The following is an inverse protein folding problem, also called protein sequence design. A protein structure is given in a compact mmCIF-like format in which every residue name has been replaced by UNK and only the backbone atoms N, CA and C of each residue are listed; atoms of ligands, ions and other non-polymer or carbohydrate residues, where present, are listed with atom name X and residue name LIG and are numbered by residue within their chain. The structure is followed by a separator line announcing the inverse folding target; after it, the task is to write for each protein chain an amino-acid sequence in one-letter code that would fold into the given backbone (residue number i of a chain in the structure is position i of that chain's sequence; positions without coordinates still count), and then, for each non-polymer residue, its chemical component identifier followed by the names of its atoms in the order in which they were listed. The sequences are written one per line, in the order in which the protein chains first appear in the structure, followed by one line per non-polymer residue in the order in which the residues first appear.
data_IF_688879970017
#
_entry.id   IF_688879970017
#
_cell.length_a   1.000
_cell.length_b   1.000
_cell.length_c   1.000
_cell.angle_alpha   90.00
_cell.angle_beta   90.00
_cell.angle_gamma   90.00
#
_symmetry.space_group_name_H-M   'P 1'
#
loop_
_entity.id
_entity.type
_entity.pdbx_description
1 polymer ?
#
# COMPACT_ATOMS: atom_id res chain seq x y z
N UNK A 1 54.68 -1.08 24.07
CA UNK A 1 53.95 -1.76 24.15
C UNK A 1 52.41 -1.28 23.87
N UNK A 2 52.40 -0.88 22.70
CA UNK A 2 51.62 -1.91 21.54
C UNK A 2 50.32 -2.07 22.55
N UNK A 3 49.33 -1.79 21.63
CA UNK A 3 48.30 -2.83 21.12
C UNK A 3 47.11 -2.05 21.75
N UNK A 4 45.44 -1.55 21.53
CA UNK A 4 44.48 -2.28 21.02
C UNK A 4 44.18 -1.53 19.83
N UNK A 5 43.75 -2.04 18.40
CA UNK A 5 43.05 -1.11 17.27
C UNK A 5 41.56 -1.75 17.56
N UNK A 6 40.88 -0.41 18.17
CA UNK A 6 39.10 -0.68 17.93
C UNK A 6 39.16 -0.69 16.23
N UNK A 7 39.04 -2.23 15.60
CA UNK A 7 38.63 -2.38 14.20
C UNK A 7 37.16 -2.25 14.26
N UNK A 8 36.46 -1.01 13.71
CA UNK A 8 34.92 -0.65 13.14
C UNK A 8 35.14 -1.70 12.16
N UNK A 9 34.44 -3.02 12.34
CA UNK A 9 33.75 -3.68 11.21
C UNK A 9 32.90 -3.09 10.72
N UNK A 10 32.96 -2.79 9.28
CA UNK A 10 32.10 -2.70 8.23
C UNK A 10 31.19 -3.83 8.61
N UNK A 11 30.36 -3.54 9.30
CA UNK A 11 28.86 -4.18 9.32
C UNK A 11 28.36 -4.20 7.57
N UNK A 12 28.70 -4.49 6.43
CA UNK A 12 27.36 -4.58 5.47
C UNK A 12 26.50 -4.49 5.44
N UNK A 13 25.78 -3.78 5.16
CA UNK A 13 24.36 -3.24 6.03
C UNK A 13 23.71 -4.61 4.54
N UNK A 14 22.55 -5.10 4.94
CA UNK A 14 21.68 -6.27 4.39
C UNK A 14 21.36 -4.97 2.84
N UNK A 15 21.29 -5.94 1.62
CA UNK A 15 21.01 -4.85 0.26
C UNK A 15 19.20 -4.27 0.89
N UNK A 16 18.54 -5.14 1.59
CA UNK A 16 17.22 -4.71 1.58
C UNK A 16 17.18 -3.57 2.22
N UNK A 17 17.96 -2.91 3.47
CA UNK A 17 17.86 -1.98 4.41
C UNK A 17 17.73 -0.83 3.14
N UNK A 18 18.85 -0.54 2.12
CA UNK A 18 19.21 0.54 0.97
C UNK A 18 17.64 0.02 0.41
N UNK A 19 17.09 -0.81 -0.19
CA UNK A 19 16.30 -0.41 -1.02
C UNK A 19 14.69 0.58 -0.01
N UNK A 20 14.59 -0.27 1.27
CA UNK A 20 13.37 0.61 2.01
C UNK A 20 13.79 1.76 2.22
N UNK A 21 15.27 2.12 2.77
CA UNK A 21 16.03 3.85 2.53
C UNK A 21 15.91 4.50 1.53
N UNK A 22 16.24 3.78 0.37
CA UNK A 22 15.81 5.00 -1.17
C UNK A 22 14.71 4.92 -1.33
N UNK A 23 14.00 4.44 -0.88
CA UNK A 23 12.21 4.40 -0.53
C UNK A 23 11.90 5.19 -0.25
N UNK A 24 12.10 5.65 1.23
CA UNK A 24 11.94 6.96 2.62
C UNK A 24 12.03 8.03 1.43
N UNK A 25 13.80 8.16 1.52
CA UNK A 25 14.47 9.22 0.94
C UNK A 25 13.25 9.82 -0.51
N UNK A 26 13.17 8.12 -1.10
CA UNK A 26 12.82 9.35 -2.34
C UNK A 26 11.31 9.95 -2.38
N UNK A 27 10.15 9.26 -1.54
CA UNK A 27 8.93 9.69 -1.01
C UNK A 27 8.72 10.69 -0.21
N UNK A 28 10.35 11.09 0.00
CA UNK A 28 10.03 12.22 0.98
C UNK A 28 10.34 13.68 0.38
N UNK A 29 11.45 13.36 -1.06
CA UNK A 29 12.02 14.47 -1.40
C UNK A 29 11.12 14.88 -2.48
N UNK A 30 9.83 13.99 -3.01
CA UNK A 30 8.94 13.96 -4.12
C UNK A 30 7.89 14.72 -2.97
N UNK A 31 7.32 14.59 -2.26
CA UNK A 31 6.27 15.12 -1.27
C UNK A 31 6.32 16.07 -0.48
N UNK A 32 7.49 16.42 -0.08
CA UNK A 32 8.17 17.78 0.42
C UNK A 32 7.85 19.23 -0.02
N UNK A 33 7.68 19.20 -2.02
CA UNK A 33 7.41 20.59 -1.89
C UNK A 33 5.74 20.91 -2.15
N UNK A 34 5.21 19.76 -2.04
CA UNK A 34 3.47 19.58 -2.30
C UNK A 34 3.48 19.53 -0.36
N UNK A 35 3.71 19.18 0.18
CA UNK A 35 3.36 18.84 1.63
C UNK A 35 3.85 20.47 1.95
N UNK A 36 4.76 21.29 1.88
CA UNK A 36 5.23 22.56 2.28
C UNK A 36 3.79 23.76 1.80
N UNK A 37 3.71 23.48 0.21
CA UNK A 37 2.37 24.10 -0.07
C UNK A 37 1.22 23.73 0.19
N UNK A 38 1.11 22.91 0.70
CA UNK A 38 -0.12 22.38 1.10
C UNK A 38 0.00 23.09 2.36
N UNK A 39 0.11 23.00 3.52
CA UNK A 39 0.61 23.10 4.81
C UNK A 39 0.44 25.01 4.84
N UNK A 40 0.36 25.42 3.78
CA UNK A 40 -0.08 27.01 3.62
C UNK A 40 -1.27 27.50 3.39
N UNK A 41 -2.26 26.38 3.05
CA UNK A 41 -3.02 27.02 2.14
C UNK A 41 -4.77 26.51 3.46
N UNK A 42 -4.46 26.17 4.43
CA UNK A 42 -5.17 25.74 5.80
C UNK A 42 -5.96 24.18 5.69
N UNK A 43 -5.68 23.36 4.50
CA UNK A 43 -6.29 21.83 4.31
C UNK A 43 -5.90 21.49 5.01
N UNK A 44 -6.29 20.75 5.79
CA UNK A 44 -6.34 19.68 6.51
C UNK A 44 -5.77 18.00 6.40
N UNK A 45 -5.20 16.97 7.15
CA UNK A 45 -4.92 15.62 6.74
C UNK A 45 -5.77 15.00 6.41
N UNK A 46 -6.98 15.18 7.26
CA UNK A 46 -8.51 14.46 7.31
C UNK A 46 -8.55 14.80 5.36
N UNK A 47 -8.94 15.81 5.06
CA UNK A 47 -9.73 16.43 4.01
C UNK A 47 -9.05 15.81 3.07
N UNK A 48 -7.35 15.81 3.09
CA UNK A 48 -6.77 14.85 1.79
C UNK A 48 -7.09 13.28 2.11
N UNK A 49 -7.87 13.01 3.36
CA UNK A 49 -7.85 11.28 3.52
C UNK A 49 -9.35 11.39 2.85
N UNK A 50 -9.84 12.00 3.02
CA UNK A 50 -11.85 12.21 2.18
C UNK A 50 -11.55 12.15 0.79
N UNK A 51 -10.67 12.85 0.20
CA UNK A 51 -10.33 12.83 -1.03
C UNK A 51 -9.81 11.96 -1.90
N UNK A 52 -9.10 11.48 -0.69
CA UNK A 52 -8.04 10.02 -1.58
C UNK A 52 -9.14 8.90 -1.88
N UNK A 53 -9.98 8.55 -0.66
CA UNK A 53 -11.23 7.95 -0.68
C UNK A 53 -11.76 8.15 -1.76
N UNK A 54 -12.71 9.49 -2.32
CA UNK A 54 -12.76 9.87 -3.02
C UNK A 54 -12.84 9.30 -4.32
N UNK A 55 -11.93 9.86 -4.80
CA UNK A 55 -10.87 9.55 -5.80
C UNK A 55 -10.90 7.86 -6.41
N UNK A 56 -10.70 6.92 -5.42
CA UNK A 56 -10.84 5.54 -5.02
C UNK A 56 -12.36 5.16 -5.13
N UNK A 57 -13.33 5.94 -5.12
CA UNK A 57 -14.86 5.39 -5.71
C UNK A 57 -14.60 5.76 -7.15
N UNK A 58 -14.38 6.96 -7.83
CA UNK A 58 -13.89 7.34 -8.99
C UNK A 58 -12.91 6.61 -9.97
N UNK A 59 -11.89 5.90 -9.61
CA UNK A 59 -11.34 4.75 -10.12
C UNK A 59 -11.95 3.55 -10.10
N UNK A 60 -13.54 3.16 -9.34
CA UNK A 60 -13.30 1.93 -9.06
C UNK A 60 -14.96 1.80 -9.75
N UNK A 61 -15.39 3.54 -10.16
CA UNK A 61 -16.29 3.63 -11.28
C UNK A 61 -16.02 3.74 -12.84
N UNK A 62 -14.60 4.43 -12.51
CA UNK A 62 -14.42 3.88 -14.07
C UNK A 62 -14.22 2.52 -14.43
N UNK A 63 -13.83 1.71 -13.36
CA UNK A 63 -13.34 0.18 -14.03
C UNK A 63 -14.65 -0.43 -14.40
N UNK A 64 -15.11 -0.20 -13.37
CA UNK A 64 -16.46 -0.89 -13.52
C UNK A 64 -17.25 -0.58 -14.62
N UNK A 65 -16.81 0.71 -15.11
CA UNK A 65 -17.73 1.31 -16.55
C UNK A 65 -16.90 0.98 -17.87
N UNK A 66 -15.29 0.24 -17.91
CA UNK A 66 -14.84 -0.73 -18.75
C UNK A 66 -13.89 0.41 -19.35
N UNK A 67 -13.31 1.78 -18.06
CA UNK A 67 -12.39 2.64 -18.32
C UNK A 67 -11.29 2.52 -17.78
N UNK A 68 -10.46 1.00 -17.39
CA UNK A 68 -9.58 0.66 -16.62
C UNK A 68 -8.26 1.57 -16.82
N UNK A 69 -7.59 2.03 -18.26
CA UNK A 69 -6.86 2.60 -18.01
C UNK A 69 -6.91 4.08 -17.21
N UNK A 70 -8.10 4.41 -17.44
CA UNK A 70 -8.14 5.89 -17.14
C UNK A 70 -8.54 5.85 -15.61
N UNK A 71 -8.71 4.42 -14.99
CA UNK A 71 -8.94 4.60 -13.66
C UNK A 71 -7.46 4.11 -13.11
N UNK A 72 -6.43 3.62 -14.09
CA UNK A 72 -5.20 3.56 -13.43
C UNK A 72 -4.24 4.94 -13.12
N UNK A 73 -4.64 5.95 -13.60
CA UNK A 73 -4.18 7.69 -13.50
C UNK A 73 -4.63 7.83 -11.95
N UNK A 74 -6.04 7.59 -11.93
CA UNK A 74 -6.75 8.16 -10.79
C UNK A 74 -6.73 7.19 -10.02
N UNK A 75 -6.89 5.83 -9.60
CA UNK A 75 -5.33 5.12 -8.75
C UNK A 75 -4.25 5.83 -8.13
N UNK A 76 -3.14 6.02 -8.89
CA UNK A 76 -2.08 6.96 -8.89
C UNK A 76 -2.13 8.19 -7.98
N UNK A 77 -3.00 8.74 -8.59
CA UNK A 77 -3.41 10.21 -7.65
C UNK A 77 -3.96 10.01 -6.53
N UNK A 78 -5.17 9.25 -6.47
CA UNK A 78 -5.76 8.84 -4.97
C UNK A 78 -4.75 8.15 -4.16
N UNK A 79 -3.59 7.71 -4.26
CA UNK A 79 -2.09 7.09 -3.37
C UNK A 79 -1.25 7.88 -3.32
N UNK A 80 -1.00 9.29 -4.54
CA UNK A 80 -0.06 10.15 -4.03
C UNK A 80 -1.57 11.11 -2.77
N UNK A 81 -2.34 11.13 -2.99
CA UNK A 81 -3.06 12.18 -1.88
C UNK A 81 -2.79 11.81 -0.24
N UNK A 82 -3.12 10.20 -0.78
CA UNK A 82 -3.05 9.51 0.65
C UNK A 82 -1.55 9.78 1.40
N UNK A 83 -0.61 9.48 0.19
CA UNK A 83 0.82 9.73 1.20
C UNK A 83 1.08 10.98 1.74
N UNK A 84 0.42 12.03 1.11
CA UNK A 84 0.52 13.57 1.55
C UNK A 84 -0.47 13.79 2.74
N UNK A 85 -1.03 13.26 2.91
CA UNK A 85 -2.18 13.29 4.03
C UNK A 85 -1.13 12.88 5.54
N UNK A 86 -0.48 11.81 5.26
CA UNK A 86 0.38 11.57 6.55
C UNK A 86 1.77 12.43 6.71
N UNK A 87 2.40 12.59 5.53
CA UNK A 87 3.23 13.69 5.77
C UNK A 87 2.49 15.11 6.19
N UNK A 88 2.07 15.28 5.74
CA UNK A 88 1.00 16.59 6.51
C UNK A 88 0.79 16.69 8.22
N UNK A 89 0.11 15.59 8.05
CA UNK A 89 0.18 15.70 9.74
C UNK A 89 1.29 15.56 10.22
N UNK A 90 2.45 14.89 10.10
CA UNK A 90 3.82 14.68 10.47
C UNK A 90 4.22 16.21 10.38
N UNK A 91 4.05 16.87 9.37
CA UNK A 91 4.81 18.14 9.20
C UNK A 91 4.06 19.51 10.24
N UNK A 92 2.44 19.22 10.15
CA UNK A 92 1.94 20.44 10.46
C UNK A 92 1.53 19.94 11.81
N UNK A 93 2.46 18.83 12.44
CA UNK A 93 1.84 18.65 14.19
C UNK A 93 0.45 17.79 14.78
N UNK A 94 -0.47 18.05 13.53
CA UNK A 94 -1.53 16.80 13.68
C UNK A 94 -1.90 15.76 13.38
N UNK A 95 -0.69 14.63 13.64
CA UNK A 95 -1.44 13.49 14.20
C UNK A 95 -1.65 13.19 15.06
N UNK A 96 -2.66 12.38 14.71
CA UNK A 96 -3.83 12.26 15.90
C UNK A 96 -3.76 10.69 15.85
N UNK A 97 -4.55 10.27 17.31
CA UNK A 97 -4.67 8.37 17.23
C UNK A 97 -5.85 8.06 16.28
N UNK A 98 -7.04 8.79 16.41
CA UNK A 98 -7.90 8.84 15.53
C UNK A 98 -7.81 8.99 14.02
N UNK A 99 -7.24 9.94 13.83
CA UNK A 99 -6.24 9.83 12.58
C UNK A 99 -6.02 9.08 11.88
N UNK A 100 -5.04 8.51 12.68
CA UNK A 100 -4.10 7.33 11.95
C UNK A 100 -5.44 5.85 12.06
N UNK A 101 -6.11 5.53 12.98
CA UNK A 101 -7.60 4.66 12.60
C UNK A 101 -8.09 5.12 11.75
N UNK A 102 -8.77 6.18 11.29
CA UNK A 102 -9.56 6.69 10.26
C UNK A 102 -8.86 6.77 8.91
N UNK A 103 -7.64 6.86 8.84
CA UNK A 103 -6.49 6.87 7.54
C UNK A 103 -6.44 5.38 7.15
N UNK A 104 -6.32 4.59 8.12
CA UNK A 104 -6.19 3.35 8.00
C UNK A 104 -7.54 2.15 7.65
N UNK A 105 -8.61 2.65 8.01
CA UNK A 105 -9.83 2.21 7.72
C UNK A 105 -10.12 3.14 6.52
N UNK A 106 -10.11 4.10 5.74
CA UNK A 106 -10.59 4.75 5.05
C UNK A 106 -9.86 3.76 3.22
N UNK A 107 -8.40 4.13 3.76
CA UNK A 107 -7.26 3.30 3.03
C UNK A 107 -8.00 1.79 2.68
N UNK A 108 -8.57 0.96 3.67
CA UNK A 108 -9.06 -0.15 3.40
C UNK A 108 -10.29 -0.42 2.17
N UNK A 109 -11.26 0.81 2.51
CA UNK A 109 -12.53 1.07 2.05
C UNK A 109 -12.30 1.53 0.55
N UNK A 110 -10.97 2.20 0.16
CA UNK A 110 -10.77 2.59 -1.03
C UNK A 110 -10.10 1.49 -1.50
N UNK A 111 -9.41 0.49 -1.27
CA UNK A 111 -8.82 -0.33 -1.95
C UNK A 111 -10.38 -1.66 -2.03
N UNK A 112 -11.05 -1.78 -1.07
CA UNK A 112 -12.22 -2.41 -1.16
C UNK A 112 -12.94 -2.04 -2.90
N UNK A 113 -13.46 -0.78 -2.49
CA UNK A 113 -14.02 -0.27 -4.05
C UNK A 113 -13.72 -0.12 -5.56
N UNK A 114 -12.02 -0.12 -5.49
CA UNK A 114 -10.77 -0.24 -6.66
C UNK A 114 -11.28 -2.20 -6.98
N UNK A 115 -11.38 -2.76 -6.04
CA UNK A 115 -11.16 -4.58 -6.27
C UNK A 115 -12.93 -4.99 -6.81
N UNK A 116 -13.75 -4.26 -6.44
CA UNK A 116 -15.30 -4.65 -6.38
C UNK A 116 -15.65 -4.14 -7.96
N UNK A 117 -14.66 -2.97 -8.38
CA UNK A 117 -14.73 -2.27 -9.79
C UNK A 117 -14.63 -3.64 -10.43
N UNK A 118 -13.27 -3.80 -10.47
CA UNK A 118 -12.51 -5.05 -11.09
C UNK A 118 -13.80 -6.23 -11.28
N UNK A 119 -13.91 -6.64 -9.90
CA UNK A 119 -15.06 -7.83 -9.92
C UNK A 119 -15.95 -7.56 -10.85
N UNK A 120 -17.12 -6.04 -10.62
CA UNK A 120 -17.64 -5.56 -12.11
C UNK A 120 -17.38 -5.58 -13.19
N UNK A 121 -16.49 -5.03 -13.55
CA UNK A 121 -15.56 -5.25 -15.06
C UNK A 121 -15.42 -6.75 -15.50
N UNK A 122 -14.48 -7.91 -14.55
CA UNK A 122 -14.26 -8.99 -15.05
C UNK A 122 -15.85 -10.38 -15.09
N UNK A 123 -17.27 -9.58 -14.37
CA UNK A 123 -18.43 -10.56 -14.26
C UNK A 123 -18.99 -9.82 -15.89
N UNK A 124 -18.72 -8.85 -16.00
CA UNK A 124 -19.40 -8.18 -17.37
C UNK A 124 -18.73 -9.01 -18.58
N UNK A 125 -17.33 -9.08 -18.45
CA UNK A 125 -16.69 -9.90 -19.58
C UNK A 125 -16.94 -11.72 -19.42
N UNK A 126 -17.67 -12.35 -18.76
CA UNK A 126 -17.17 -13.36 -18.05
C UNK A 126 -16.79 -14.55 -17.94
N UNK A 127 -15.67 -13.57 -17.43
CA UNK A 127 -14.51 -13.97 -17.17
C UNK A 127 -14.02 -14.59 -15.49
N UNK A 128 -15.09 -15.96 -15.80
CA UNK A 128 -14.48 -16.79 -14.61
C UNK A 128 -13.09 -16.98 -14.09
N UNK A 129 -11.90 -16.64 -14.71
CA UNK A 129 -10.80 -16.83 -14.20
C UNK A 129 -10.26 -15.24 -13.59
N UNK A 130 -10.82 -14.02 -14.51
CA UNK A 130 -10.86 -12.42 -13.38
C UNK A 130 -11.33 -12.40 -12.49
N UNK A 131 -12.88 -13.31 -12.45
CA UNK A 131 -13.43 -13.41 -10.81
C UNK A 131 -12.40 -13.94 -9.83
N UNK A 132 -12.00 -14.88 -10.16
CA UNK A 132 -11.45 -16.05 -9.12
C UNK A 132 -10.44 -14.99 -8.83
N UNK A 133 -9.39 -14.53 -9.72
CA UNK A 133 -8.27 -13.92 -9.14
C UNK A 133 -8.49 -12.57 -8.31
N UNK A 134 -9.39 -11.82 -9.04
CA UNK A 134 -9.92 -10.23 -8.07
C UNK A 134 -10.20 -11.08 -6.53
N UNK A 135 -10.80 -12.00 -6.54
CA UNK A 135 -11.41 -12.61 -5.20
C UNK A 135 -10.19 -13.25 -4.32
N UNK A 136 -9.22 -13.88 -4.79
CA UNK A 136 -7.55 -14.00 -4.03
C UNK A 136 -6.97 -12.54 -4.02
N UNK A 137 -7.01 -11.85 -4.85
CA UNK A 137 -5.83 -10.75 -4.72
C UNK A 137 -6.42 -9.12 -3.67
N UNK A 138 -7.87 -9.34 -3.42
CA UNK A 138 -9.19 -8.69 -2.07
C UNK A 138 -8.57 -9.57 -0.86
N UNK A 139 -8.85 -10.67 -0.71
CA UNK A 139 -8.75 -11.40 0.52
C UNK A 139 -7.16 -11.49 1.05
N UNK A 140 -6.36 -11.54 0.23
CA UNK A 140 -4.81 -11.37 0.18
C UNK A 140 -4.71 -10.26 0.69
N UNK A 141 -4.67 -8.98 0.20
CA UNK A 141 -4.63 -7.51 0.47
C UNK A 141 -5.28 -7.18 1.88
N UNK A 142 -6.22 -7.88 2.29
CA UNK A 142 -7.40 -7.85 3.55
C UNK A 142 -6.41 -8.38 4.63
N UNK A 143 -6.39 -9.65 4.21
CA UNK A 143 -5.20 -10.21 5.68
C UNK A 143 -3.69 -9.93 5.79
N UNK A 144 -3.39 -9.33 4.71
CA UNK A 144 -1.92 -8.45 5.01
C UNK A 144 -2.31 -7.28 5.94
N UNK A 145 -2.87 -6.88 5.63
CA UNK A 145 -3.14 -5.15 6.56
C UNK A 145 -3.96 -5.93 8.24
N UNK A 146 -4.95 -7.25 7.70
CA UNK A 146 -5.41 -7.66 9.37
C UNK A 146 -4.15 -8.08 10.10
N UNK A 147 -3.57 -9.01 9.56
CA UNK A 147 -2.47 -9.60 10.01
C UNK A 147 -1.61 -8.34 11.41
N UNK A 148 -1.10 -7.67 10.32
CA UNK A 148 -0.07 -6.63 10.77
C UNK A 148 -0.83 -5.72 12.03
N UNK A 149 -2.21 -5.77 11.56
CA UNK A 149 -3.11 -4.48 12.90
C UNK A 149 -3.05 -5.67 14.31
N UNK A 150 -3.24 -6.58 13.76
CA UNK A 150 -3.49 -8.21 14.98
C UNK A 150 -2.23 -8.62 15.70
N UNK A 151 -1.15 -8.05 14.95
CA UNK A 151 0.17 -8.60 15.89
C UNK A 151 0.13 -7.58 16.70
N UNK A 152 -0.15 -6.08 16.06
CA UNK A 152 0.76 -5.00 17.08
C UNK A 152 -0.26 -4.90 18.05
N UNK A 153 -1.83 -5.23 17.61
CA UNK A 153 -2.74 -5.33 19.09
C UNK A 153 -2.32 -6.81 19.94
N UNK A 154 -1.40 -7.67 19.86
CA UNK A 154 -1.05 -8.28 20.68
C UNK A 154 0.13 -8.17 21.43
N UNK A 155 0.52 -6.86 20.61
CA UNK A 155 1.87 -6.35 21.35
C UNK A 155 3.17 -7.03 20.89
N UNK A 156 3.11 -7.18 19.62
CA UNK A 156 3.63 -7.71 18.78
C UNK A 156 4.59 -7.16 17.43
N UNK A 157 5.86 -7.19 17.53
CA UNK A 157 6.38 -5.59 16.01
C UNK A 157 5.95 -6.68 14.41
N UNK A 158 5.04 -5.71 13.93
CA UNK A 158 4.35 -6.25 13.18
C UNK A 158 4.79 -5.41 11.76
N UNK A 159 6.18 -5.34 11.98
CA UNK A 159 6.53 -4.29 10.37
C UNK A 159 6.80 -4.99 9.44
N UNK A 160 7.16 -6.39 9.57
CA UNK A 160 7.81 -7.47 8.74
C UNK A 160 6.94 -8.19 7.36
N UNK A 161 7.65 -8.16 6.36
CA UNK A 161 6.42 -8.21 4.95
C UNK A 161 7.25 -7.61 3.89
N UNK A 162 7.42 -8.20 2.94
CA UNK A 162 7.95 -7.89 1.10
C UNK A 162 7.21 -7.30 0.53
N UNK A 163 5.41 -7.62 0.61
CA UNK A 163 4.04 -6.78 -0.49
C UNK A 163 3.70 -6.11 0.69
N UNK A 164 4.22 -4.84 0.75
CA UNK A 164 3.21 -3.52 1.43
C UNK A 164 1.95 -3.04 0.41
N UNK A 165 1.36 -2.59 0.72
CA UNK A 165 0.60 -1.31 0.32
C UNK A 165 1.34 -0.87 -0.82
N UNK A 166 1.67 -0.49 -1.08
CA UNK A 166 2.55 0.66 -2.13
C UNK A 166 2.84 -0.08 -3.19
N UNK A 167 3.22 -1.00 -2.89
CA UNK A 167 3.81 -1.75 -4.06
C UNK A 167 2.20 -2.68 -4.75
N UNK A 168 1.22 -2.99 -4.04
CA UNK A 168 0.23 -3.42 -4.13
C UNK A 168 -0.61 -2.45 -5.41
N UNK A 169 -0.62 -1.43 -4.85
CA UNK A 169 -0.50 -0.03 -5.76
C UNK A 169 -0.27 0.37 -7.08
N UNK A 170 0.99 0.30 -7.21
CA UNK A 170 1.64 0.78 -8.11
C UNK A 170 1.31 -0.69 -9.14
N UNK A 171 1.84 -1.95 -8.80
CA UNK A 171 1.03 -3.06 -9.47
C UNK A 171 -0.09 -3.03 -10.28
N UNK A 172 -1.07 -2.81 -9.58
CA UNK A 172 -2.86 -2.37 -9.96
C UNK A 172 -2.55 -1.96 -10.99
N UNK A 173 -1.68 -0.05 -10.51
CA UNK A 173 -2.16 1.05 -11.62
C UNK A 173 -1.22 0.42 -12.89
N UNK A 174 -0.58 0.40 -13.00
CA UNK A 174 0.63 -0.95 -14.02
C UNK A 174 -0.38 -1.35 -14.73
N UNK A 175 -0.93 -2.72 -14.40
CA UNK A 175 -2.35 -3.84 -15.19
C UNK A 175 -3.26 -2.90 -15.60
N UNK A 176 -3.51 -1.89 -14.58
CA UNK A 176 -4.64 -0.66 -15.34
C UNK A 176 -3.60 0.12 -16.70
N UNK A 177 -3.00 1.22 -16.37
CA UNK A 177 -2.51 1.27 -17.64
C UNK A 177 -2.16 0.95 -18.80
N UNK A 178 -1.83 -0.81 -18.52
CA UNK A 178 -1.33 -1.32 -19.75
C UNK A 178 -3.07 -2.61 -19.96
N UNK A 179 -4.09 -2.26 -19.05
CA UNK A 179 -5.62 -2.87 -19.63
C UNK A 179 -5.39 -2.64 -20.97
N UNK A 180 -4.71 -2.61 -22.17
CA UNK A 180 -4.99 -2.50 -23.85
C UNK A 180 -4.18 -3.83 -24.53
N UNK A 181 -3.29 -4.02 -22.96
CA UNK A 181 -2.29 -5.69 -23.39
C UNK A 181 -2.89 -6.31 -23.69
N UNK A 182 -3.25 -7.73 -24.10
CA UNK A 182 -4.18 -8.97 -23.98
C UNK A 182 -2.94 -9.37 -21.98
N UNK A 183 -3.56 -9.57 -21.15
CA UNK A 183 -3.38 -10.60 -19.88
C UNK A 183 -2.60 -9.56 -19.16
N UNK A 184 -2.61 -8.66 -19.79
CA UNK A 184 -2.08 -7.37 -18.69
C UNK A 184 -2.54 -7.18 -17.12
N UNK A 185 -3.65 -6.72 -17.65
CA UNK A 185 -4.74 -6.90 -15.69
C UNK A 185 -4.34 -8.11 -15.32
N UNK A 186 -4.94 -9.63 -15.81
CA UNK A 186 -4.60 -10.67 -14.79
C UNK A 186 -3.77 -10.99 -14.23
N UNK A 187 -3.10 -10.81 -15.13
CA UNK A 187 -1.40 -10.97 -14.74
C UNK A 187 -0.77 -10.13 -13.61
N UNK A 188 -1.10 -8.73 -13.24
CA UNK A 188 -1.40 -7.98 -12.73
C UNK A 188 -1.62 -8.00 -11.07
N UNK A 189 -2.88 -8.56 -11.56
CA UNK A 189 -3.92 -9.31 -10.01
C UNK A 189 -3.32 -10.69 -9.55
N UNK A 190 -2.94 -11.56 -10.77
CA UNK A 190 -2.03 -13.03 -10.41
C UNK A 190 -0.66 -12.75 -9.41
N UNK A 191 -0.30 -11.46 -9.43
CA UNK A 191 1.35 -11.09 -9.14
C UNK A 191 1.03 -10.60 -7.49
N UNK A 192 -0.31 -9.96 -7.28
CA UNK A 192 -1.47 -9.09 -6.44
C UNK A 192 -1.10 -10.35 -5.18
N UNK A 193 -1.92 -11.18 -6.00
CA UNK A 193 -2.46 -12.46 -4.95
C UNK A 193 -1.36 -13.31 -4.31
N UNK A 194 -0.63 -13.45 -5.15
CA UNK A 194 0.73 -14.51 -4.90
C UNK A 194 1.56 -13.76 -3.83
N UNK A 195 2.20 -12.46 -4.33
CA UNK A 195 2.61 -12.01 -3.60
C UNK A 195 2.14 -11.34 -1.68
N UNK A 196 0.57 -11.28 -1.63
CA UNK A 196 -0.06 -10.79 -0.57
C UNK A 196 -0.37 -12.01 0.54
N UNK A 197 -0.19 -13.38 -0.50
CA UNK A 197 -0.73 -14.43 0.42
C UNK A 197 0.82 -14.82 0.44
N UNK A 198 2.21 -14.69 0.27
CA UNK A 198 3.54 -14.77 0.49
C UNK A 198 3.83 -13.87 1.70
N UNK A 199 3.21 -13.01 1.44
CA UNK A 199 3.16 -11.73 3.13
C UNK A 199 2.66 -12.35 3.92
N UNK A 200 1.50 -12.95 3.77
CA UNK A 200 0.41 -13.38 5.15
C UNK A 200 1.68 -14.45 5.94
N UNK A 201 1.83 -15.58 4.92
CA UNK A 201 2.52 -16.61 5.26
C UNK A 201 3.73 -16.13 6.29
N UNK A 202 4.61 -14.93 5.56
CA UNK A 202 5.71 -14.45 5.98
C UNK A 202 5.30 -13.60 7.88
N UNK A 203 4.33 -13.13 7.77
CA UNK A 203 4.06 -12.30 8.99
C UNK A 203 3.22 -13.60 9.74
N UNK A 204 2.75 -14.69 9.51
CA UNK A 204 2.27 -15.48 10.76
C UNK A 204 3.49 -16.36 11.37
N UNK A 205 4.36 -16.77 10.14
CA UNK A 205 5.58 -17.22 10.68
C UNK A 205 6.65 -16.45 11.69
N UNK A 206 6.47 -15.07 11.55
CA UNK A 206 7.29 -13.95 12.08
C UNK A 206 6.31 -13.61 13.56
N UNK A 207 5.06 -13.78 13.42
CA UNK A 207 4.07 -13.60 14.93
C UNK A 207 4.67 -15.01 16.07
N UNK A 208 4.86 -16.32 14.57
CA UNK A 208 4.45 -17.42 15.71
C UNK A 208 6.00 -17.80 16.19
N UNK A 209 7.07 -17.24 15.95
CA UNK A 209 8.66 -17.00 16.29
C UNK A 209 8.48 -15.87 17.31
N UNK A 210 8.16 -15.16 17.45
CA UNK A 210 8.04 -13.75 18.32
C UNK A 210 7.53 -14.70 20.05
N UNK A 211 6.10 -14.91 19.69
CA UNK A 211 5.21 -15.87 20.85
C UNK A 211 6.12 -17.43 21.21
N UNK A 212 7.13 -17.54 20.90
CA UNK A 212 7.84 -18.47 21.09
C UNK A 212 9.18 -18.02 21.64
N UNK A 213 9.84 -17.13 21.89
CA UNK A 213 10.57 -16.42 23.03
C UNK A 213 9.62 -15.85 23.57
N UNK A 214 8.96 -15.85 24.18
CA UNK A 214 8.14 -14.99 25.24
C UNK A 214 7.37 -16.66 25.98
#
# INVERSE_FOLDING_TARGET
MEGNSVSITSRKQPFKSRLAEARKVAAHRLSQPLVQLLARTGVTPNALTWFSLLLAFGAATLIALGQPFAAGFVVLISGLFDMLDGALARLTGKSTRFGAILDSTLDRLGEVAIFLGLLILFVRDFSTPGILIVGFALSGALLVSYLRARAEAAGLIGEVGLFTRTERVIILSLGLLLSSIDYALITSLGIIAFLSYLTVIQRLLHAWRQTKED
#
